data_IF_713823333197
#
_entry.id   IF_713823333197
#
_cell.length_a   1.000
_cell.length_b   1.000
_cell.length_c   1.000
_cell.angle_alpha   90.00
_cell.angle_beta   90.00
_cell.angle_gamma   90.00
#
_symmetry.space_group_name_H-M   'P 1'
#
loop_
_entity.id
_entity.type
_entity.pdbx_description
1 polymer ?
#
# COMPACT_ATOMS: atom_id res chain seq x y z
N UNK A 1 -4.24 25.68 7.99
CA UNK A 1 -3.37 24.31 7.93
C UNK A 1 -4.74 23.51 7.68
N UNK A 2 -5.05 22.09 6.62
CA UNK A 2 -5.99 20.97 7.10
C UNK A 2 -5.22 20.39 8.50
N UNK A 3 -6.65 19.70 8.92
CA UNK A 3 -6.02 19.06 10.17
C UNK A 3 -6.52 17.44 9.96
N UNK A 4 -5.30 16.89 9.77
CA UNK A 4 -4.85 15.71 9.53
C UNK A 4 -4.98 14.81 10.71
N UNK A 5 -5.67 13.60 10.47
CA UNK A 5 -6.02 12.46 11.73
C UNK A 5 -4.51 11.96 11.43
N UNK A 6 -4.47 11.33 12.46
CA UNK A 6 -2.90 10.92 13.13
C UNK A 6 -2.68 9.30 12.49
N UNK A 7 -4.04 8.67 11.76
CA UNK A 7 -3.73 7.50 10.93
C UNK A 7 -3.58 7.67 9.62
N UNK A 8 -3.74 8.77 9.42
CA UNK A 8 -3.31 9.58 7.99
C UNK A 8 -2.37 9.67 7.54
N UNK A 9 -1.63 9.91 8.73
CA UNK A 9 0.09 10.22 8.68
C UNK A 9 0.92 8.65 8.70
N UNK A 10 0.65 7.67 9.05
CA UNK A 10 1.12 6.91 8.64
C UNK A 10 0.97 6.38 7.13
N UNK A 11 2.41 5.93 7.13
CA UNK A 11 2.33 5.00 6.00
C UNK A 11 3.53 3.35 6.23
N UNK A 12 2.49 2.43 5.67
CA UNK A 12 3.05 0.96 5.51
C UNK A 12 3.86 0.38 4.23
N UNK A 13 5.30 -0.05 4.35
CA UNK A 13 5.87 -0.55 3.52
C UNK A 13 5.48 -1.99 3.21
N UNK A 14 5.11 -2.13 1.98
CA UNK A 14 4.79 -3.40 1.67
C UNK A 14 6.36 -4.35 1.20
N UNK A 15 7.24 -4.71 1.99
CA UNK A 15 8.05 -5.06 1.46
C UNK A 15 8.01 -6.88 1.10
N UNK A 16 7.44 -7.51 0.22
CA UNK A 16 6.82 -8.81 -0.32
C UNK A 16 7.64 -9.30 -1.58
N UNK A 17 8.21 -10.06 -1.55
CA UNK A 17 8.65 -10.82 -3.08
C UNK A 17 7.17 -11.19 -3.21
N UNK A 18 5.79 -11.36 -3.19
CA UNK A 18 5.19 -11.82 -4.12
C UNK A 18 3.81 -10.65 -3.42
N UNK A 19 2.71 -10.99 -4.55
CA UNK A 19 1.82 -10.06 -4.32
C UNK A 19 0.38 -9.94 -3.32
N UNK A 20 0.11 -11.45 -3.20
CA UNK A 20 -1.29 -12.03 -2.01
C UNK A 20 -0.76 -11.48 -0.82
N UNK A 21 0.40 -11.79 0.04
CA UNK A 21 0.36 -11.04 1.03
C UNK A 21 0.35 -9.74 1.65
N UNK A 22 0.96 -8.74 0.22
CA UNK A 22 0.77 -7.29 0.15
C UNK A 22 -0.72 -6.80 -0.19
N UNK A 23 -1.60 -7.49 -1.29
CA UNK A 23 -2.89 -7.15 -1.10
C UNK A 23 -3.83 -7.58 0.20
N UNK A 24 -3.24 -8.29 0.57
CA UNK A 24 -4.03 -8.73 1.95
C UNK A 24 -3.57 -7.93 3.02
N UNK A 25 -2.24 -7.76 3.33
CA UNK A 25 -2.39 -6.23 4.46
C UNK A 25 -2.82 -5.35 3.92
N UNK A 26 -3.04 -4.89 2.34
CA UNK A 26 -3.34 -3.60 2.01
C UNK A 26 -4.94 -3.51 2.59
N UNK A 27 -5.51 -4.93 2.63
CA UNK A 27 -7.00 -4.75 2.61
C UNK A 27 -7.40 -4.54 3.89
N UNK A 28 -6.34 -5.21 4.88
CA UNK A 28 -6.88 -5.22 6.34
C UNK A 28 -6.24 -3.82 6.63
N UNK A 29 -5.81 -2.79 5.86
CA UNK A 29 -5.58 -1.80 6.59
C UNK A 29 -6.19 -0.42 5.61
N UNK A 30 -6.84 -1.08 5.17
CA UNK A 30 -7.84 0.08 4.22
C UNK A 30 -8.82 0.94 5.00
N UNK A 31 -8.50 2.28 5.19
CA UNK A 31 -9.16 3.44 5.80
C UNK A 31 -8.76 3.29 7.19
N UNK A 32 -7.59 2.70 7.55
CA UNK A 32 -6.71 2.67 8.71
C UNK A 32 -5.05 3.13 8.64
N UNK A 33 -5.28 3.71 7.56
CA UNK A 33 -3.38 4.33 7.17
C UNK A 33 -3.28 5.43 6.16
N UNK A 34 -2.38 6.00 5.88
CA UNK A 34 -2.67 7.30 5.25
C UNK A 34 -1.88 6.82 3.31
N UNK A 35 -1.68 5.59 3.64
CA UNK A 35 -0.91 5.03 2.26
C UNK A 35 -0.73 4.23 2.62
N UNK A 36 0.22 3.16 1.46
CA UNK A 36 1.17 2.19 1.54
C UNK A 36 2.55 2.37 0.25
N UNK A 37 3.82 2.10 0.86
CA UNK A 37 4.94 2.23 0.31
C UNK A 37 5.27 0.80 -0.52
N UNK A 38 5.57 0.69 -1.49
CA UNK A 38 5.29 -0.13 -2.56
C UNK A 38 7.31 -0.64 -2.50
N UNK A 39 8.26 -0.96 -2.32
CA UNK A 39 9.45 -1.04 -2.43
C UNK A 39 9.80 -2.18 -4.05
N UNK A 40 10.93 -2.01 -3.95
CA UNK A 40 11.26 -2.30 -5.69
C UNK A 40 11.51 -4.16 -5.33
N UNK A 41 11.59 -4.58 -4.49
CA UNK A 41 11.52 -6.31 -4.43
C UNK A 41 9.91 -6.80 -4.65
N UNK A 42 9.24 -6.13 -4.25
CA UNK A 42 7.70 -5.89 -4.90
C UNK A 42 7.29 -5.93 -6.10
N UNK A 43 8.02 -4.97 -6.81
CA UNK A 43 7.82 -4.59 -8.64
C UNK A 43 8.39 -5.44 -8.93
N UNK A 44 9.81 -5.78 -8.92
CA UNK A 44 10.85 -6.57 -9.62
C UNK A 44 10.04 -7.80 -9.19
N UNK A 45 9.64 -8.47 -8.40
CA UNK A 45 8.79 -10.48 -8.65
C UNK A 45 7.11 -9.89 -8.83
N UNK A 46 6.69 -8.81 -9.37
CA UNK A 46 5.59 -8.75 -9.83
C UNK A 46 4.71 -7.90 -10.81
N UNK A 47 5.79 -7.19 -10.75
CA UNK A 47 5.32 -5.93 -11.61
C UNK A 47 4.84 -4.67 -11.11
N UNK A 48 4.79 -3.95 -12.32
CA UNK A 48 3.87 -2.71 -11.95
C UNK A 48 2.30 -2.60 -11.98
N UNK A 49 1.95 -4.04 -12.60
CA UNK A 49 0.20 -4.19 -12.08
C UNK A 49 0.13 -4.31 -10.51
N UNK A 50 1.04 -4.59 -9.67
CA UNK A 50 0.55 -4.57 -8.73
C UNK A 50 -0.59 -3.05 -7.79
N UNK A 51 0.39 -2.15 -8.83
CA UNK A 51 -0.24 -0.88 -7.88
C UNK A 51 -1.75 -0.65 -8.37
N UNK A 52 -2.37 -1.50 -9.49
CA UNK A 52 -3.91 -1.44 -9.81
C UNK A 52 -4.52 -2.27 -8.52
N UNK A 53 -3.87 -3.32 -8.35
CA UNK A 53 -4.64 -4.64 -7.28
C UNK A 53 -4.61 -4.04 -5.77
N UNK A 54 -3.87 -3.15 -5.89
CA UNK A 54 -3.23 -2.31 -4.51
C UNK A 54 -4.39 -1.24 -4.00
N UNK A 55 -4.86 -0.56 -4.90
CA UNK A 55 -5.61 0.26 -5.35
C UNK A 55 -6.94 -0.72 -4.96
N UNK A 56 -7.29 -1.52 -5.87
CA UNK A 56 -8.63 -2.44 -5.51
C UNK A 56 -8.70 -3.21 -4.20
N UNK A 57 -7.53 -3.01 -3.94
CA UNK A 57 -7.81 -3.72 -1.95
C UNK A 57 -7.90 -2.47 -1.30
N UNK A 58 -7.72 -1.19 -1.50
CA UNK A 58 -8.61 0.19 -1.14
C UNK A 58 -7.41 1.00 -0.37
N UNK A 59 -6.06 0.94 -0.71
CA UNK A 59 -4.50 2.16 -0.82
C UNK A 59 -5.33 3.22 -1.53
N UNK A 60 -5.55 3.96 -0.76
CA UNK A 60 -5.94 5.54 -1.56
C UNK A 60 -4.69 6.29 -1.97
N UNK A 61 -3.81 5.80 -1.31
CA UNK A 61 -2.20 6.24 -1.59
C UNK A 61 -0.76 5.92 -1.81
N UNK A 62 -0.63 5.09 -2.98
CA UNK A 62 0.52 4.66 -3.33
C UNK A 62 2.03 5.27 -3.29
N UNK A 63 3.33 5.34 -2.76
CA UNK A 63 4.60 5.43 -2.80
C UNK A 63 5.19 4.45 -3.51
N UNK A 64 6.30 4.66 -4.96
CA UNK A 64 7.08 3.75 -4.88
C UNK A 64 8.15 4.55 -5.41
#
# INVERSE_FOLDING_TARGET
>A
MKNILSHERILVALDYDTAEPAIELTRRLAGKVGGVKVGLELVNAVGFDIFARLTDAGATRIFY
#
